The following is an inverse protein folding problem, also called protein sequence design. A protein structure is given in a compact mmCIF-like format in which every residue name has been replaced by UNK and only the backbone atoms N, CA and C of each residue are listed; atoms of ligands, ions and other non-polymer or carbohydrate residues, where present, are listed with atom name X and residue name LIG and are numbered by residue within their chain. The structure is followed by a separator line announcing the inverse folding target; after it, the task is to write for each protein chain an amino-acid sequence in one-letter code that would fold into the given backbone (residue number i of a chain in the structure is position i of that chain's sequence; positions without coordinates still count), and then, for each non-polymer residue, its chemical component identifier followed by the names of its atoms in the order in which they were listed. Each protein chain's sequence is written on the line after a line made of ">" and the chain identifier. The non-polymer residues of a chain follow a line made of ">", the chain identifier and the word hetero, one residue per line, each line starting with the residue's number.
data_IF_169822245827
#
_entry.id   IF_169822245827
#
_cell.length_a   1.000
_cell.length_b   1.000
_cell.length_c   1.000
_cell.angle_alpha   90.00
_cell.angle_beta   90.00
_cell.angle_gamma   90.00
#
_symmetry.space_group_name_H-M   'P 1'
#
loop_
_entity.id
_entity.type
_entity.pdbx_description
1 polymer ?
#
# COMPACT_ATOMS: atom_id res chain seq x y z
N UNK A 1 -7.53 6.26 0.05
CA UNK A 1 -7.76 4.93 -0.46
C UNK A 1 -8.27 4.16 0.87
N UNK A 2 -9.14 3.00 0.62
CA UNK A 2 -9.30 2.59 2.02
C UNK A 2 -9.44 1.01 1.24
N UNK A 3 -9.67 0.30 -0.33
CA UNK A 3 -9.41 -1.45 -0.50
C UNK A 3 -8.69 -2.02 -0.12
N UNK A 4 -7.23 -1.56 0.16
CA UNK A 4 -5.92 -1.93 0.30
C UNK A 4 -5.95 -2.75 1.40
N UNK A 5 -7.12 -2.14 2.60
CA UNK A 5 -7.21 -2.51 4.09
C UNK A 5 -8.05 -3.77 3.67
N UNK A 6 -8.79 -4.28 2.89
CA UNK A 6 -9.67 -5.72 2.60
C UNK A 6 -8.98 -6.51 2.91
N UNK A 7 -8.74 -7.74 4.08
CA UNK A 7 -8.43 -8.67 4.38
C UNK A 7 -8.78 -9.97 2.66
N UNK A 8 -9.59 -9.64 1.97
CA UNK A 8 -10.39 -10.72 1.26
C UNK A 8 -10.64 -9.11 -0.38
N UNK A 9 -9.55 -9.62 -1.09
CA UNK A 9 -10.44 -8.48 -2.43
C UNK A 9 -11.32 -8.72 -3.37
N UNK A 10 -11.63 -10.30 -3.41
CA UNK A 10 -12.59 -10.62 -3.78
C UNK A 10 -13.88 -10.77 -3.38
N UNK A 11 -13.97 -10.73 -2.16
CA UNK A 11 -15.06 -10.43 -0.96
C UNK A 11 -15.36 -8.75 -1.86
N UNK A 12 -14.10 -8.10 -1.45
CA UNK A 12 -14.73 -6.20 -1.82
C UNK A 12 -15.26 -6.14 -3.61
N UNK A 13 -14.54 -7.22 -3.93
CA UNK A 13 -14.71 -6.48 -5.51
C UNK A 13 -16.14 -7.03 -6.23
N UNK A 14 -16.74 -8.32 -5.42
CA UNK A 14 -18.19 -8.97 -5.23
C UNK A 14 -19.15 -7.53 -5.13
N UNK A 15 -18.89 -6.77 -3.63
CA UNK A 15 -19.61 -6.34 -3.14
C UNK A 15 -19.91 -4.95 -4.08
N UNK A 16 -18.79 -4.44 -4.66
CA UNK A 16 -18.92 -3.40 -5.68
C UNK A 16 -19.53 -4.20 -7.22
N UNK A 17 -19.70 -5.58 -7.61
CA UNK A 17 -20.23 -5.92 -8.33
C UNK A 17 -21.70 -6.06 -8.31
N UNK A 18 -22.28 -6.05 -6.69
CA UNK A 18 -23.35 -6.42 -6.51
C UNK A 18 -24.23 -5.16 -6.60
N UNK A 19 -23.42 -3.36 -6.08
CA UNK A 19 -24.03 -2.61 -5.92
C UNK A 19 -24.16 -1.61 -7.18
N UNK A 20 -22.91 -1.63 -8.02
CA UNK A 20 -23.28 -1.02 -9.65
C UNK A 20 -24.64 -1.77 -9.91
N UNK A 21 -25.19 -0.67 -10.48
CA UNK A 21 -26.29 -0.74 -11.62
C UNK A 21 -26.09 -1.19 -12.95
N UNK A 22 -26.72 -2.15 -13.72
CA UNK A 22 -26.44 -2.72 -15.12
C UNK A 22 -25.60 -1.70 -15.99
N UNK A 23 -24.85 -1.32 -16.56
CA UNK A 23 -23.74 -0.10 -17.11
C UNK A 23 -23.06 0.47 -16.47
N UNK A 24 -22.93 0.49 -14.65
CA UNK A 24 -22.63 1.28 -13.95
C UNK A 24 -21.14 1.05 -14.17
N UNK A 25 -20.47 1.90 -13.47
CA UNK A 25 -19.18 2.18 -13.54
C UNK A 25 -18.12 2.04 -12.53
N UNK A 26 -17.35 1.84 -11.65
CA UNK A 26 -16.49 1.93 -11.01
C UNK A 26 -15.09 2.46 -10.99
N UNK A 27 -14.93 3.70 -10.74
CA UNK A 27 -12.72 3.89 -10.71
C UNK A 27 -12.37 3.05 -9.40
N UNK A 28 -11.39 2.52 -9.27
CA UNK A 28 -10.62 2.54 -8.10
C UNK A 28 -8.96 2.89 -8.26
N UNK A 29 -8.51 3.11 -7.39
CA UNK A 29 -7.07 3.32 -7.09
C UNK A 29 -6.74 2.83 -5.76
N UNK A 30 -6.67 1.35 -5.89
CA UNK A 30 -5.59 0.73 -4.86
C UNK A 30 -3.94 0.33 -4.71
N UNK A 31 -3.70 0.82 -3.47
CA UNK A 31 -2.07 0.45 -3.61
C UNK A 31 -1.96 -0.99 -3.29
N UNK A 32 -1.21 -1.31 -3.61
CA UNK A 32 -0.84 -2.65 -3.78
C UNK A 32 0.36 -2.84 -3.20
N UNK A 33 1.32 -4.04 -3.05
CA UNK A 33 2.45 -4.56 -3.02
C UNK A 33 3.53 -4.26 -3.97
N UNK A 34 5.00 -4.20 -3.63
CA UNK A 34 5.92 -3.02 -4.24
C UNK A 34 5.50 -1.89 -3.48
N UNK A 35 4.88 -1.63 -2.77
CA UNK A 35 4.89 -0.84 -2.00
C UNK A 35 5.76 -0.30 -0.31
N UNK A 36 6.39 0.51 0.02
CA UNK A 36 7.40 1.07 0.59
C UNK A 36 8.56 0.58 0.62
N UNK A 37 8.72 -0.41 -0.57
CA UNK A 37 10.11 -0.94 -1.21
C UNK A 37 11.08 -0.29 -0.06
N UNK A 38 11.57 1.18 -0.25
CA UNK A 38 13.07 1.61 0.46
C UNK A 38 12.67 1.37 2.33
N UNK A 39 11.50 1.58 2.66
CA UNK A 39 11.75 1.31 4.02
C UNK A 39 11.88 0.22 4.43
N UNK A 40 11.19 -1.08 3.79
CA UNK A 40 11.50 -2.82 3.89
C UNK A 40 12.89 -2.47 3.94
N UNK A 41 13.97 -2.41 2.56
CA UNK A 41 15.15 -2.45 2.28
C UNK A 41 16.01 -1.85 3.37
N UNK A 42 15.81 -0.91 4.00
CA UNK A 42 16.25 0.20 4.88
C UNK A 42 16.19 -0.45 6.55
N UNK A 43 14.99 -1.49 6.86
CA UNK A 43 15.01 -2.01 7.76
C UNK A 43 15.55 -3.28 8.15
N UNK A 44 15.39 -3.55 6.78
CA UNK A 44 16.51 -5.14 6.59
C UNK A 44 18.01 -5.00 6.99
N UNK A 45 18.51 -3.96 6.05
CA UNK A 45 19.93 -3.48 5.78
C UNK A 45 20.33 -2.96 7.81
N UNK A 46 19.57 -2.51 7.87
CA UNK A 46 19.76 -1.82 9.53
C UNK A 46 19.66 -3.20 10.55
N UNK A 47 19.25 -4.31 10.24
CA UNK A 47 18.67 -5.59 11.02
C UNK A 47 17.14 -5.11 12.33
N UNK A 48 16.57 -4.11 11.94
CA UNK A 48 15.09 -3.73 12.36
C UNK A 48 14.28 -4.30 12.22
N UNK A 49 13.53 -4.95 13.02
CA UNK A 49 12.24 -5.41 12.89
C UNK A 49 11.01 -4.38 12.72
N UNK A 50 10.58 -3.72 11.44
CA UNK A 50 9.46 -3.10 11.31
C UNK A 50 8.41 -3.51 10.80
N UNK A 51 7.09 -3.49 11.45
CA UNK A 51 5.73 -4.09 11.21
C UNK A 51 5.35 -3.01 10.08
N UNK A 52 5.17 -3.26 8.73
CA UNK A 52 4.76 -2.33 7.84
C UNK A 52 3.23 -3.19 7.53
N UNK A 53 1.75 -3.09 7.12
CA UNK A 53 0.45 -3.57 6.72
C UNK A 53 1.05 -4.57 4.99
N UNK A 54 0.68 -5.93 5.39
CA UNK A 54 1.25 -6.48 3.95
C UNK A 54 -0.04 -6.43 3.40
N UNK A 55 0.30 -5.95 1.51
CA UNK A 55 -0.76 -5.51 0.55
C UNK A 55 -0.97 -6.50 -0.47
N UNK A 56 -2.10 -6.73 -1.02
CA UNK A 56 -2.03 -7.54 -2.10
C UNK A 56 -1.27 -7.17 -3.21
N UNK A 57 -0.90 -8.00 -4.15
CA UNK A 57 -0.58 -7.68 -5.24
C UNK A 57 -1.30 -7.64 -6.54
N UNK A 58 -0.81 -6.66 -7.59
CA UNK A 58 -2.17 -6.07 -8.45
C UNK A 58 -2.57 -7.29 -8.84
N UNK A 59 -1.70 -8.58 -9.25
CA UNK A 59 -2.18 -10.01 -9.91
C UNK A 59 -3.23 -10.36 -8.93
N UNK A 60 -3.06 -10.30 -7.58
CA UNK A 60 -3.95 -11.07 -6.78
C UNK A 60 -5.52 -10.20 -6.82
N UNK A 61 -5.46 -9.20 -6.94
CA UNK A 61 -6.36 -8.16 -7.54
C UNK A 61 -7.42 -8.22 -8.66
N UNK A 62 -6.55 -8.19 -10.10
CA UNK A 62 -6.89 -9.09 -11.00
C UNK A 62 -7.82 -10.48 -11.41
N UNK A 63 -6.96 -11.09 -10.64
CA UNK A 63 -7.10 -12.78 -10.62
C UNK A 63 -8.58 -12.53 -9.15
N UNK A 64 -8.44 -11.53 -8.17
CA UNK A 64 -9.92 -11.60 -8.25
C UNK A 64 -11.21 -10.89 -8.79
N UNK A 65 -10.89 -10.24 -9.64
CA UNK A 65 -11.52 -9.37 -10.44
C UNK A 65 -12.19 -10.37 -11.54
N UNK A 66 -11.30 -11.24 -11.85
CA UNK A 66 -12.07 -11.96 -13.04
C UNK A 66 -13.35 -13.27 -12.84
N UNK A 67 -13.17 -13.23 -11.26
CA UNK A 67 -14.61 -14.18 -10.98
C UNK A 67 -15.93 -13.05 -10.17
N UNK A 68 -15.30 -11.94 -10.49
CA UNK A 68 -17.01 -10.92 -10.63
C UNK A 68 -17.86 -10.75 -11.76
N UNK A 69 -17.38 -11.01 -12.93
CA UNK A 69 -18.30 -11.33 -14.30
C UNK A 69 -18.24 -9.81 -14.14
N UNK A 70 -17.33 -8.54 -14.02
CA UNK A 70 -17.14 -7.49 -14.03
C UNK A 70 -16.27 -7.17 -15.27
N UNK A 71 -16.87 -6.73 -16.08
CA UNK A 71 -15.38 -6.02 -17.43
C UNK A 71 -14.42 -5.31 -16.84
N UNK A 72 -13.28 -5.11 -17.31
CA UNK A 72 -12.27 -3.90 -16.98
C UNK A 72 -11.72 -4.13 -18.25
N UNK A 73 -10.95 -2.36 -18.50
CA UNK A 73 -10.01 -1.96 -19.67
C UNK A 73 -8.66 -2.37 -19.18
N UNK A 74 -7.89 -1.61 -19.87
CA UNK A 74 -6.55 -1.69 -19.74
C UNK A 74 -6.91 -0.95 -18.25
N UNK A 75 -5.55 -1.81 -17.44
CA UNK A 75 -5.16 -1.29 -15.94
C UNK A 75 -3.81 -0.63 -15.96
N UNK A 76 -3.46 0.46 -15.08
CA UNK A 76 -2.40 1.07 -14.82
C UNK A 76 -1.80 0.60 -13.26
N UNK A 77 -0.30 0.27 -13.42
CA UNK A 77 0.42 0.34 -12.29
C UNK A 77 1.15 1.42 -12.45
N UNK A 78 1.05 2.65 -11.51
CA UNK A 78 1.58 3.66 -11.29
C UNK A 78 2.66 4.15 -10.31
N UNK A 79 3.76 3.89 -9.90
CA UNK A 79 4.96 4.29 -8.90
C UNK A 79 4.56 5.90 -8.46
N UNK A 80 4.47 6.46 -6.96
CA UNK A 80 4.14 7.48 -6.72
C UNK A 80 5.38 7.43 -5.67
N UNK A 81 6.30 8.36 -5.45
CA UNK A 81 7.21 9.27 -4.62
C UNK A 81 7.16 10.21 -3.98
N UNK A 82 7.26 10.48 -2.86
CA UNK A 82 6.93 11.12 -1.29
C UNK A 82 8.37 11.54 -0.87
N UNK A 83 8.49 12.66 -0.81
CA UNK A 83 9.86 13.53 0.06
C UNK A 83 9.37 13.77 1.30
N UNK A 84 10.67 13.45 2.41
CA UNK A 84 10.24 13.80 3.54
C UNK A 84 11.73 14.09 4.28
N UNK A 85 11.43 15.26 4.95
CA UNK A 85 12.57 16.18 5.56
C UNK A 85 13.13 14.82 6.89
N UNK A 86 12.53 13.75 6.89
CA UNK A 86 13.28 12.84 7.63
C UNK A 86 12.43 11.62 8.15
N UNK A 87 13.32 10.65 8.58
CA UNK A 87 11.93 9.24 8.88
C UNK A 87 11.40 9.27 9.41
N UNK A 88 11.03 10.11 10.83
CA UNK A 88 9.85 10.80 11.66
C UNK A 88 8.93 11.01 11.33
N UNK A 89 8.73 11.98 9.98
CA UNK A 89 8.33 12.54 9.46
C UNK A 89 7.55 11.62 8.31
N UNK A 90 8.00 10.52 7.49
CA UNK A 90 7.69 9.43 6.98
C UNK A 90 6.83 8.18 7.68
N UNK A 91 7.61 7.87 8.69
CA UNK A 91 6.82 7.15 9.59
C UNK A 91 5.54 7.46 10.39
N UNK A 92 5.28 8.58 10.33
CA UNK A 92 3.84 9.39 10.72
C UNK A 92 3.01 9.83 9.44
N UNK A 93 3.58 9.24 8.44
CA UNK A 93 2.79 9.53 7.38
C UNK A 93 2.20 8.37 7.03
N UNK A 94 2.71 7.47 7.01
CA UNK A 94 2.35 5.67 6.74
C UNK A 94 1.43 5.61 8.29
N UNK A 95 1.92 5.97 9.16
CA UNK A 95 0.90 5.70 10.69
C UNK A 95 -0.90 6.59 10.46
N UNK A 96 -0.20 7.62 9.69
CA UNK A 96 -1.52 8.65 9.36
C UNK A 96 -2.31 7.54 8.91
N UNK A 97 -1.81 7.16 7.40
CA UNK A 97 -2.85 6.47 6.67
C UNK A 97 -3.49 5.36 7.00
N UNK A 98 -3.11 4.52 7.96
CA UNK A 98 -3.05 2.97 8.67
C UNK A 98 -2.05 2.16 8.12
N UNK A 99 -1.09 2.43 7.53
CA UNK A 99 -0.07 1.34 6.73
C UNK A 99 0.61 1.37 7.68
N UNK A 100 0.53 1.37 9.07
CA UNK A 100 1.56 0.99 10.25
C UNK A 100 0.79 0.00 11.21
N UNK A 101 1.38 -1.28 10.89
CA UNK A 101 0.59 -2.39 11.98
C UNK A 101 -0.16 -1.86 13.76
N UNK A 102 -1.60 -2.22 13.55
CA UNK A 102 -2.46 -2.39 14.46
C UNK A 102 -2.66 -3.78 14.60
N UNK A 103 -1.75 -4.71 14.71
CA UNK A 103 -2.18 -6.21 15.01
C UNK A 103 -2.47 -6.50 16.68
N UNK A 104 -3.58 -6.91 16.81
CA UNK A 104 -4.01 -6.87 18.08
C UNK A 104 -2.89 -7.68 19.18
N UNK A 105 -2.61 -7.91 20.16
CA UNK A 105 -1.96 -8.75 20.67
C UNK A 105 -0.45 -9.17 20.70
N UNK A 106 0.60 -8.03 19.63
CA UNK A 106 1.97 -8.06 19.57
C UNK A 106 2.44 -7.06 20.60
N UNK A 107 3.29 -7.85 21.52
CA UNK A 107 3.98 -7.00 22.63
C UNK A 107 4.64 -5.49 21.59
N UNK A 108 4.18 -4.92 21.22
CA UNK A 108 4.58 -3.16 20.86
C UNK A 108 6.29 -3.26 21.44
N UNK A 109 7.37 -3.85 20.89
CA UNK A 109 8.36 -2.71 21.22
C UNK A 109 8.38 -1.61 20.08
N UNK A 110 8.50 -0.51 21.25
CA UNK A 110 8.60 0.50 20.12
C UNK A 110 10.02 1.06 19.95
N UNK A 111 10.04 1.35 18.70
CA UNK A 111 11.78 1.40 17.89
C UNK A 111 11.91 2.64 18.96
N UNK A 112 13.53 1.67 19.43
CA UNK A 112 14.51 2.68 20.61
C UNK A 112 15.08 4.01 19.41
N UNK A 113 15.28 4.84 20.12
CA UNK A 113 16.41 5.77 19.57
C UNK A 113 17.15 5.47 18.71
N UNK A 114 18.17 4.55 18.87
CA UNK A 114 18.91 4.08 18.29
C UNK A 114 18.53 2.99 17.21
N UNK A 115 17.90 2.64 17.35
CA UNK A 115 17.01 1.85 16.02
C UNK A 115 16.37 2.45 15.07
N UNK A 116 16.13 4.04 15.59
CA UNK A 116 15.56 5.05 14.36
C UNK A 116 16.58 5.58 14.04
N UNK A 117 17.42 5.95 14.34
CA UNK A 117 18.83 6.73 13.98
C UNK A 117 19.66 5.36 12.81
N UNK A 118 19.33 4.32 13.07
CA UNK A 118 20.46 2.96 12.08
C UNK A 118 19.13 3.16 11.09
N UNK A 119 17.89 2.91 11.15
CA UNK A 119 16.82 3.12 10.24
C UNK A 119 16.76 4.39 9.07
N UNK A 120 17.16 5.43 9.91
CA UNK A 120 17.38 6.38 9.23
C UNK A 120 18.49 6.85 8.12
N UNK A 121 20.02 5.98 8.81
CA UNK A 121 20.80 6.07 8.27
C UNK A 121 21.01 5.49 7.29
N UNK A 122 19.82 4.06 6.97
CA UNK A 122 19.78 3.67 5.74
C UNK A 122 18.60 3.54 4.66
N UNK A 123 18.06 4.50 4.67
CA UNK A 123 16.96 5.16 4.37
C UNK A 123 17.59 5.93 3.00
N UNK A 124 17.70 5.88 1.98
CA UNK A 124 17.68 6.69 0.62
C UNK A 124 17.31 8.12 0.53
N UNK A 125 18.00 8.79 -0.04
CA UNK A 125 17.69 10.35 0.12
C UNK A 125 17.80 10.94 -1.14
N UNK A 126 16.89 11.96 -1.40
CA UNK A 126 17.16 12.56 -2.95
C UNK A 126 18.48 13.27 -2.97
N UNK A 127 19.06 14.00 -3.84
CA UNK A 127 19.98 15.17 -3.76
C UNK A 127 19.95 16.41 -2.54
N UNK A 128 18.94 16.69 -2.69
CA UNK A 128 18.19 17.82 -1.42
C UNK A 128 18.41 17.29 0.32
N UNK A 129 19.37 15.58 -0.05
CA UNK A 129 19.12 15.11 1.65
C UNK A 129 17.81 14.68 1.87
N UNK A 130 16.69 14.85 1.37
CA UNK A 130 14.90 14.19 1.79
C UNK A 130 15.00 12.68 1.73
N UNK A 131 14.62 11.92 2.66
CA UNK A 131 14.15 10.62 2.85
C UNK A 131 13.10 10.76 1.59
N UNK A 132 13.26 9.72 0.82
CA UNK A 132 11.76 9.31 0.02
C UNK A 132 11.59 8.13 -0.14
N UNK A 133 10.26 7.88 -0.47
CA UNK A 133 9.53 6.44 -0.24
C UNK A 133 8.32 5.99 -1.05
N UNK A 134 8.89 5.05 -2.02
CA UNK A 134 7.51 4.44 -3.01
C UNK A 134 6.76 3.94 -2.63
N UNK A 135 5.27 4.35 -3.17
CA UNK A 135 4.41 3.33 -3.31
C UNK A 135 3.58 3.27 -4.52
N UNK A 136 3.18 2.01 -4.93
CA UNK A 136 2.62 1.66 -6.12
C UNK A 136 1.06 1.58 -6.09
N UNK A 137 0.59 2.35 -6.45
CA UNK A 137 -1.16 2.12 -7.32
C UNK A 137 -1.76 1.43 -8.44
N UNK A 138 -2.60 0.54 -7.91
CA UNK A 138 -3.28 -0.24 -9.06
C UNK A 138 -4.74 0.47 -9.84
N UNK A 139 -4.79 1.21 -10.70
CA UNK A 139 -5.90 2.58 -11.13
C UNK A 139 -6.71 0.92 -12.09
N UNK A 140 -8.08 1.21 -11.84
CA UNK A 140 -8.81 -0.09 -12.60
C UNK A 140 -10.02 0.86 -12.68
N UNK A 141 -10.32 0.93 -14.03
CA UNK A 141 -12.07 1.20 -14.36
C UNK A 141 -12.52 -0.35 -14.89
N UNK A 142 -13.91 -0.02 -13.96
CA UNK A 142 -14.79 -1.08 -13.89
C UNK A 142 -15.98 -0.61 -14.39
N UNK A 143 -16.81 -1.81 -15.35
CA UNK A 143 -17.73 -1.44 -15.99
C UNK A 143 -18.99 -2.71 -15.60
N UNK A 144 -19.99 -2.87 -15.18
CA UNK A 144 -21.01 -3.90 -14.85
C UNK A 144 -21.87 -3.99 -15.88
N UNK A 145 -21.57 -5.25 -16.67
CA UNK A 145 -22.62 -5.72 -17.91
C UNK A 145 -23.67 -5.35 -18.13
N UNK A 146 -24.46 -4.84 -18.91
CA UNK A 146 -26.01 -4.80 -19.41
C UNK A 146 -26.84 -5.65 -19.08
#
# INVERSE_FOLDING_TARGET
>A
MALQWCRRPQAALAEIARVLHHGGRAELAIMVDGSFAELRRASRAAGISLHINELFTASDWLNALSQTGLNYGAHELVEYSDEFDGLWQLLRSIKGVGAGSSAQGAKRQGLTRKALNQLEAAMPRNEQGQVTNTYTVLHLTLEKPL
#
